data_IF_648901408456
#
_entry.id   IF_648901408456
#
_cell.length_a   1.000
_cell.length_b   1.000
_cell.length_c   1.000
_cell.angle_alpha   90.00
_cell.angle_beta   90.00
_cell.angle_gamma   90.00
#
_symmetry.space_group_name_H-M   'P 1'
#
loop_
_entity.id
_entity.type
_entity.pdbx_description
1 polymer ?
#
# COMPACT_ATOMS: atom_id res chain seq x y z
N UNK A 1 -1.21 43.79 18.25
CA UNK A 1 -2.09 42.95 17.97
C UNK A 1 -3.62 44.07 18.07
N UNK A 2 -4.23 44.16 17.10
CA UNK A 2 -5.34 44.60 17.03
C UNK A 2 -6.40 43.59 17.57
N UNK A 3 -7.18 43.89 18.68
CA UNK A 3 -8.39 43.28 18.68
C UNK A 3 -9.33 43.75 18.08
N UNK A 4 -9.97 43.14 16.86
CA UNK A 4 -11.28 42.81 16.34
C UNK A 4 -12.38 42.73 17.19
N UNK A 5 -12.80 44.16 17.26
CA UNK A 5 -13.98 43.87 17.54
C UNK A 5 -15.30 43.02 16.95
N UNK A 6 -16.23 42.11 17.62
CA UNK A 6 -16.95 40.90 16.54
C UNK A 6 -17.89 41.99 16.08
N UNK A 7 -18.01 41.60 14.18
CA UNK A 7 -19.04 42.45 13.95
C UNK A 7 -19.99 41.34 13.76
N UNK A 8 -21.28 41.70 13.31
CA UNK A 8 -22.41 40.88 12.73
C UNK A 8 -22.33 41.26 11.04
N UNK A 9 -22.22 40.04 10.24
CA UNK A 9 -22.14 40.12 8.80
C UNK A 9 -23.72 39.05 8.45
N UNK A 10 -24.24 39.58 7.36
CA UNK A 10 -25.36 38.80 6.29
C UNK A 10 -25.20 37.85 5.32
N UNK A 11 -24.99 36.93 5.12
CA UNK A 11 -24.42 36.34 4.17
C UNK A 11 -25.43 36.66 2.59
N UNK A 12 -24.72 37.18 1.82
CA UNK A 12 -25.14 37.80 1.05
C UNK A 12 -25.57 36.59 -0.46
N UNK A 13 -24.78 35.92 -0.76
CA UNK A 13 -24.55 34.94 -1.95
C UNK A 13 -23.35 33.75 -1.03
N UNK A 14 -23.76 32.39 -2.19
CA UNK A 14 -22.92 31.42 -1.86
C UNK A 14 -22.67 30.83 -2.68
N UNK A 15 -21.40 30.40 -3.00
CA UNK A 15 -21.16 30.21 -4.92
C UNK A 15 -20.10 28.79 -4.36
N UNK A 16 -20.34 27.36 -4.63
CA UNK A 16 -19.75 26.40 -4.79
C UNK A 16 -19.02 26.00 -5.95
N UNK A 17 -17.82 25.67 -5.80
CA UNK A 17 -16.71 25.73 -7.01
C UNK A 17 -15.96 24.56 -6.95
N UNK A 18 -15.27 23.86 -7.60
CA UNK A 18 -14.57 22.59 -7.27
C UNK A 18 -15.57 21.05 -7.42
N UNK A 19 -17.15 21.40 -7.59
CA UNK A 19 -17.85 19.97 -7.63
C UNK A 19 -18.45 19.93 -8.71
N UNK A 20 -17.75 18.55 -9.80
CA UNK A 20 -18.48 18.86 -10.73
C UNK A 20 -19.42 17.84 -11.41
N UNK A 21 -19.50 16.35 -10.15
CA UNK A 21 -20.62 15.43 -9.95
C UNK A 21 -21.67 15.47 -9.02
N UNK A 22 -21.52 16.63 -8.24
CA UNK A 22 -22.55 16.92 -7.39
C UNK A 22 -23.12 18.06 -7.36
N UNK A 23 -24.91 17.82 -7.16
CA UNK A 23 -25.25 19.35 -7.37
C UNK A 23 -24.72 20.60 -6.32
N UNK A 24 -24.71 21.52 -6.65
CA UNK A 24 -24.34 22.96 -5.86
C UNK A 24 -25.14 22.69 -4.92
N UNK A 25 -26.34 22.87 -5.02
CA UNK A 25 -27.75 23.23 -3.84
C UNK A 25 -27.51 22.23 -2.75
N UNK A 26 -27.43 20.53 -2.67
CA UNK A 26 -27.55 19.67 -1.90
C UNK A 26 -25.95 20.12 -1.12
N UNK A 27 -24.76 20.32 -1.89
CA UNK A 27 -23.79 21.28 -1.51
C UNK A 27 -23.82 22.30 -0.09
N UNK A 28 -24.85 23.17 -0.51
CA UNK A 28 -24.96 23.99 0.46
C UNK A 28 -25.63 23.76 1.32
N UNK A 29 -26.97 23.22 1.00
CA UNK A 29 -27.82 22.28 2.54
C UNK A 29 -27.12 21.60 3.11
N UNK A 30 -26.33 20.97 3.04
CA UNK A 30 -25.40 19.96 3.85
C UNK A 30 -23.99 20.75 4.52
N UNK A 31 -23.70 21.90 3.86
CA UNK A 31 -23.35 22.99 5.15
C UNK A 31 -23.61 23.64 6.74
N UNK A 32 -25.07 23.59 5.70
CA UNK A 32 -26.11 24.69 6.63
C UNK A 32 -26.24 25.91 7.06
N UNK A 33 -25.39 26.55 5.32
CA UNK A 33 -24.91 28.14 5.62
C UNK A 33 -26.05 28.30 4.80
N UNK A 34 -27.21 29.22 4.96
CA UNK A 34 -27.86 30.19 3.92
C UNK A 34 -27.99 31.46 3.76
N UNK A 35 -28.35 31.71 2.49
CA UNK A 35 -28.45 33.11 2.18
C UNK A 35 -29.16 33.77 2.89
N UNK A 36 -28.54 34.92 3.91
CA UNK A 36 -29.54 35.78 4.97
C UNK A 36 -29.05 35.49 6.68
N UNK A 37 -28.15 34.31 6.51
CA UNK A 37 -27.44 33.86 7.37
C UNK A 37 -26.84 35.04 8.28
N UNK A 38 -26.76 35.20 9.76
CA UNK A 38 -26.07 36.04 10.06
C UNK A 38 -24.87 35.70 10.48
N UNK A 39 -23.90 35.88 10.83
CA UNK A 39 -22.48 35.75 11.19
C UNK A 39 -21.70 36.85 11.55
N UNK A 40 -21.41 36.18 12.79
CA UNK A 40 -20.16 37.36 13.35
C UNK A 40 -18.65 36.57 13.52
N UNK A 41 -17.68 37.56 12.55
CA UNK A 41 -16.75 37.82 12.57
C UNK A 41 -15.77 38.93 13.13
N UNK A 42 -14.68 38.33 13.55
CA UNK A 42 -14.47 36.97 13.99
C UNK A 42 -15.24 36.57 15.13
N UNK A 43 -15.59 34.84 15.72
CA UNK A 43 -15.90 34.36 16.83
C UNK A 43 -17.08 33.65 16.63
N UNK A 44 -17.38 33.45 15.35
CA UNK A 44 -18.48 32.42 14.79
C UNK A 44 -18.37 30.96 14.33
N UNK A 45 -18.57 30.16 15.24
CA UNK A 45 -18.96 28.75 14.94
C UNK A 45 -19.19 28.23 13.99
N UNK A 46 -20.10 29.02 12.90
CA UNK A 46 -20.95 28.76 11.85
C UNK A 46 -20.00 28.20 10.46
N UNK A 47 -18.83 28.84 10.12
CA UNK A 47 -17.70 28.44 9.06
C UNK A 47 -17.50 26.72 9.86
N UNK A 48 -17.04 26.62 10.97
CA UNK A 48 -16.55 25.20 11.81
C UNK A 48 -17.21 24.34 11.49
N UNK A 49 -18.60 24.45 11.60
CA UNK A 49 -20.04 23.45 11.58
C UNK A 49 -19.94 23.46 10.19
N UNK A 50 -20.28 23.89 9.50
CA UNK A 50 -20.55 23.74 7.76
C UNK A 50 -19.41 23.05 7.17
N UNK A 51 -17.81 23.50 7.47
CA UNK A 51 -16.80 22.40 7.28
C UNK A 51 -16.70 21.24 7.73
N UNK A 52 -17.05 21.03 8.82
CA UNK A 52 -17.37 19.71 9.64
C UNK A 52 -18.60 19.04 9.42
N UNK A 53 -19.78 19.89 8.94
CA UNK A 53 -20.41 18.35 8.29
C UNK A 53 -20.60 18.39 6.69
N UNK A 54 -19.55 19.22 5.47
CA UNK A 54 -19.33 18.72 4.80
C UNK A 54 -18.27 17.22 4.58
N UNK A 55 -17.50 17.62 5.55
CA UNK A 55 -16.20 16.50 6.05
C UNK A 55 -16.98 15.30 6.31
N UNK A 56 -18.02 15.00 7.15
CA UNK A 56 -18.71 14.14 7.74
C UNK A 56 -19.51 13.36 6.31
N UNK A 57 -19.39 13.76 5.31
CA UNK A 57 -19.71 13.12 4.26
C UNK A 57 -18.83 12.33 3.59
N UNK A 58 -17.24 12.67 4.43
CA UNK A 58 -16.41 11.70 3.28
C UNK A 58 -16.37 11.59 1.70
N UNK A 59 -17.27 12.70 1.21
CA UNK A 59 -17.07 12.65 -0.21
C UNK A 59 -16.19 13.83 -1.07
N UNK A 60 -15.36 14.41 0.01
CA UNK A 60 -14.43 15.40 -0.38
C UNK A 60 -12.84 15.18 0.37
N UNK A 61 -12.21 15.70 -0.43
CA UNK A 61 -10.36 15.11 -0.06
C UNK A 61 -10.20 16.55 0.40
N UNK A 62 -10.79 17.58 -0.22
CA UNK A 62 -10.53 19.04 0.56
C UNK A 62 -12.11 20.02 0.73
N UNK A 63 -11.73 20.89 1.44
CA UNK A 63 -13.24 22.14 2.11
C UNK A 63 -12.23 23.19 2.80
N UNK A 64 -12.78 23.68 1.85
CA UNK A 64 -12.52 25.31 2.35
C UNK A 64 -13.53 26.22 1.79
N UNK A 65 -13.65 27.05 2.64
CA UNK A 65 -14.76 28.58 2.89
C UNK A 65 -13.94 29.82 2.48
N UNK A 66 -13.86 30.27 1.40
CA UNK A 66 -13.49 31.87 1.50
C UNK A 66 -14.94 32.58 1.75
N UNK A 67 -14.34 34.07 2.15
CA UNK A 67 -14.94 35.35 2.13
C UNK A 67 -14.52 36.09 0.44
N UNK A 68 -15.10 36.09 -0.26
CA UNK A 68 -14.91 36.60 -1.46
C UNK A 68 -15.11 38.13 -1.61
N UNK A 69 -16.47 38.05 -1.08
CA UNK A 69 -16.65 39.95 -1.32
C UNK A 69 -17.28 39.99 0.10
N UNK A 70 -16.54 41.81 0.54
CA UNK A 70 -17.35 42.52 2.20
C UNK A 70 -17.94 43.60 1.32
N UNK A 71 -19.14 44.08 1.46
CA UNK A 71 -19.02 45.39 1.26
C UNK A 71 -20.88 45.73 2.53
N UNK A 72 -19.97 46.77 3.14
CA UNK A 72 -20.83 47.18 4.06
C UNK A 72 -21.06 46.19 5.62
N UNK A 73 -21.98 45.57 5.71
CA UNK A 73 -22.79 44.54 6.45
C UNK A 73 -22.77 43.02 5.50
N UNK A 74 -22.53 43.11 4.48
CA UNK A 74 -22.97 41.66 3.58
C UNK A 74 -21.29 41.18 2.98
N UNK A 75 -21.95 39.77 3.16
CA UNK A 75 -20.43 38.90 3.04
C UNK A 75 -20.95 38.14 2.11
N UNK A 76 -20.19 37.64 0.82
CA UNK A 76 -20.04 36.90 -0.31
C UNK A 76 -19.33 35.67 -0.02
N UNK A 77 -19.56 34.30 -0.21
CA UNK A 77 -19.22 33.15 0.49
C UNK A 77 -18.67 32.45 -0.83
N UNK A 78 -17.53 31.65 -0.79
CA UNK A 78 -17.37 31.03 -1.91
C UNK A 78 -16.80 29.69 -0.92
N UNK A 79 -17.49 28.65 -1.31
CA UNK A 79 -16.58 26.90 -0.73
C UNK A 79 -16.68 26.62 -1.99
N UNK A 80 -15.28 26.27 -1.62
CA UNK A 80 -14.24 25.41 -2.44
C UNK A 80 -14.02 24.14 -2.22
N UNK A 81 -14.54 22.83 -3.04
CA UNK A 81 -14.51 21.54 -2.63
C UNK A 81 -13.45 20.95 -3.90
N UNK A 82 -12.82 19.71 -2.99
CA UNK A 82 -12.43 18.67 -4.23
C UNK A 82 -12.85 17.37 -3.91
N UNK A 83 -13.76 16.57 -4.71
CA UNK A 83 -14.42 15.32 -4.63
C UNK A 83 -13.69 14.63 -4.63
N UNK A 84 -13.85 13.43 -3.79
CA UNK A 84 -13.17 12.02 -4.71
C UNK A 84 -13.37 11.15 -5.15
N UNK A 85 -13.01 10.69 -5.81
CA UNK A 85 -13.42 9.50 -6.99
C UNK A 85 -13.46 8.29 -6.69
N UNK A 86 -14.32 7.47 -6.95
CA UNK A 86 -15.04 6.50 -6.60
C UNK A 86 -14.11 5.40 -7.38
N UNK A 87 -14.09 4.22 -6.67
CA UNK A 87 -13.22 3.24 -7.59
C UNK A 87 -13.97 2.46 -8.64
N UNK A 88 -13.51 2.72 -9.72
CA UNK A 88 -14.23 1.69 -11.01
C UNK A 88 -13.81 0.83 -11.11
N UNK A 89 -12.36 -0.07 -11.16
CA UNK A 89 -12.12 -1.33 -11.17
C UNK A 89 -10.82 -1.11 -10.50
N UNK A 90 -9.87 -2.34 -10.69
CA UNK A 90 -8.32 -1.96 -9.93
C UNK A 90 -7.69 -3.62 -10.13
N UNK A 91 -6.85 -3.80 -10.73
CA UNK A 91 -5.68 -4.57 -11.13
C UNK A 91 -4.58 -4.94 -10.42
N UNK A 92 -3.86 -5.93 -10.29
CA UNK A 92 -2.13 -6.37 -10.11
C UNK A 92 -1.52 -6.70 -10.86
N UNK A 93 -0.07 -6.06 -10.67
CA UNK A 93 0.81 -6.18 -12.10
C UNK A 93 2.26 -6.69 -11.00
N UNK A 94 3.05 -7.75 -11.77
CA UNK A 94 4.21 -8.21 -10.85
C UNK A 94 3.54 -9.55 -10.52
N UNK A 95 2.35 -9.70 -10.74
CA UNK A 95 2.20 -11.44 -9.79
C UNK A 95 1.52 -12.07 -10.90
N UNK A 96 1.75 -13.41 -10.68
CA UNK A 96 1.07 -14.24 -10.93
C UNK A 96 -0.93 -13.97 -11.21
N UNK A 97 -1.46 -14.84 -12.24
CA UNK A 97 -2.87 -14.57 -12.40
C UNK A 97 -3.24 -15.44 -11.13
N UNK A 98 -3.10 -16.34 -10.82
CA UNK A 98 -3.75 -17.19 -9.26
C UNK A 98 -3.55 -16.22 -8.17
N UNK A 99 -2.62 -16.17 -8.05
CA UNK A 99 -2.31 -15.38 -6.74
C UNK A 99 -3.05 -13.43 -6.87
N UNK A 100 -3.17 -13.28 -7.84
CA UNK A 100 -4.07 -11.82 -8.11
C UNK A 100 -5.73 -12.81 -7.94
N UNK A 101 -6.15 -13.30 -8.43
CA UNK A 101 -6.71 -14.21 -8.26
C UNK A 101 -7.83 -14.54 -6.65
N UNK A 102 -6.79 -15.23 -5.67
CA UNK A 102 -6.55 -15.00 -4.48
C UNK A 102 -6.58 -13.83 -3.68
N UNK A 103 -6.16 -12.79 -3.97
CA UNK A 103 -5.99 -11.18 -3.93
C UNK A 103 -6.72 -10.96 -3.74
N UNK A 104 -7.95 -10.55 -5.22
CA UNK A 104 -8.95 -10.09 -5.12
C UNK A 104 -9.82 -10.39 -3.93
N UNK A 105 -10.09 -12.03 -3.65
CA UNK A 105 -11.24 -12.04 -2.67
C UNK A 105 -10.95 -11.93 -1.37
N UNK A 106 -9.49 -11.05 -1.22
CA UNK A 106 -9.29 -10.66 0.48
C UNK A 106 -9.06 -9.35 0.66
N UNK A 107 -8.66 -8.58 -0.82
CA UNK A 107 -8.52 -6.88 -0.43
C UNK A 107 -9.66 -6.26 -0.20
N UNK A 108 -10.85 -6.85 0.13
CA UNK A 108 -11.77 -6.26 0.51
C UNK A 108 -12.33 -4.75 -0.33
N UNK A 109 -11.86 -4.66 -1.39
CA UNK A 109 -12.35 -3.55 -2.75
C UNK A 109 -13.40 -3.77 -3.97
N UNK A 110 -14.69 -2.90 -3.47
CA UNK A 110 -15.53 -2.61 -3.86
C UNK A 110 -16.09 -2.10 -4.90
N UNK A 111 -16.20 -2.55 -6.21
CA UNK A 111 -16.70 -0.93 -7.19
C UNK A 111 -17.57 0.08 -6.55
N UNK A 112 -17.26 1.25 -6.78
CA UNK A 112 -18.50 2.75 -6.74
C UNK A 112 -17.74 2.88 -5.11
N UNK A 113 -16.83 2.04 -4.21
CA UNK A 113 -16.40 2.67 -2.73
C UNK A 113 -15.71 3.95 -3.61
N UNK A 114 -15.84 4.78 -2.39
CA UNK A 114 -14.73 6.02 -2.53
C UNK A 114 -13.57 5.47 -1.88
N UNK A 115 -12.56 6.27 -2.96
CA UNK A 115 -11.02 6.06 -2.89
C UNK A 115 -10.87 7.08 -1.63
N UNK A 116 -10.31 6.40 -0.39
CA UNK A 116 -9.73 7.59 0.67
C UNK A 116 -8.12 7.10 0.90
N UNK A 117 -7.35 7.57 1.61
CA UNK A 117 -6.00 7.42 2.06
C UNK A 117 -6.30 5.68 2.89
N UNK A 118 -7.04 5.98 3.79
CA UNK A 118 -7.39 4.76 4.16
C UNK A 118 -7.53 3.66 3.68
N UNK A 119 -8.37 3.52 2.62
CA UNK A 119 -8.48 2.69 1.58
C UNK A 119 -7.63 1.74 0.99
N UNK A 120 -6.39 2.92 0.25
CA UNK A 120 -5.62 2.55 0.02
C UNK A 120 -4.16 1.89 0.60
N UNK A 121 -4.15 2.61 2.27
CA UNK A 121 -3.27 1.69 3.07
C UNK A 121 -3.86 0.45 3.50
N UNK A 122 -5.39 -0.17 3.43
CA UNK A 122 -5.90 -1.07 3.82
C UNK A 122 -5.34 -2.19 2.67
N UNK A 123 -5.19 -1.50 1.66
CA UNK A 123 -5.54 -2.80 0.71
C UNK A 123 -3.55 -2.93 0.21
N UNK A 124 -3.07 -1.83 0.68
CA UNK A 124 -0.94 -2.42 1.28
C UNK A 124 -0.85 -3.57 2.29
N UNK A 125 -1.43 -2.92 2.84
CA UNK A 125 -1.49 -4.00 4.24
C UNK A 125 -2.00 -5.36 4.18
N UNK A 126 -3.01 -5.59 3.50
CA UNK A 126 -3.56 -6.80 3.37
C UNK A 126 -2.79 -7.34 2.13
N UNK A 127 -2.58 -6.53 1.05
CA UNK A 127 -1.03 -7.17 0.17
C UNK A 127 0.07 -7.80 0.95
N UNK A 128 0.58 -6.70 1.46
CA UNK A 128 1.97 -7.51 2.46
C UNK A 128 1.93 -8.14 3.33
N UNK A 129 0.76 -8.21 4.09
CA UNK A 129 0.18 -9.29 4.80
C UNK A 129 0.72 -10.96 4.39
N UNK A 130 -0.62 -10.92 3.21
CA UNK A 130 -0.73 -11.96 2.07
C UNK A 130 0.77 -12.53 1.47
N UNK A 131 1.76 -11.92 1.27
CA UNK A 131 3.40 -12.35 0.79
C UNK A 131 4.01 -12.22 1.61
N UNK A 132 4.25 -11.96 3.12
CA UNK A 132 4.62 -12.11 4.62
C UNK A 132 4.37 -12.73 4.86
N UNK A 133 3.02 -13.85 4.74
CA UNK A 133 2.27 -15.49 5.05
C UNK A 133 3.17 -16.40 4.25
N UNK A 134 3.79 -16.07 3.44
CA UNK A 134 4.08 -16.64 1.97
C UNK A 134 5.19 -16.44 2.27
N UNK A 135 6.17 -16.17 3.02
CA UNK A 135 7.67 -16.24 3.15
C UNK A 135 8.35 -14.89 2.45
N UNK A 136 7.98 -14.10 1.58
CA UNK A 136 8.48 -12.59 1.47
C UNK A 136 8.34 -11.59 2.17
N UNK A 137 9.14 -11.07 2.95
CA UNK A 137 9.29 -10.37 4.20
C UNK A 137 9.17 -8.82 3.39
N UNK A 138 10.11 -8.65 2.62
CA UNK A 138 10.51 -7.03 1.89
C UNK A 138 9.50 -7.06 0.23
N UNK A 139 8.17 -7.41 0.39
CA UNK A 139 6.96 -6.83 -0.67
C UNK A 139 7.28 -5.39 -0.22
N UNK A 140 7.13 -5.16 -1.93
CA UNK A 140 6.82 -3.52 -2.20
C UNK A 140 5.63 -3.44 -2.65
N UNK A 141 5.15 -2.52 -2.48
CA UNK A 141 3.33 -1.93 -3.26
C UNK A 141 3.73 -0.87 -3.70
N UNK A 142 3.56 -0.41 -4.64
CA UNK A 142 3.03 0.33 -5.72
C UNK A 142 1.63 0.99 -5.85
N UNK A 143 1.33 1.88 -5.86
CA UNK A 143 -0.13 1.85 -6.32
C UNK A 143 0.08 3.01 -7.22
N UNK A 144 -1.18 2.69 -8.53
CA UNK A 144 -1.04 3.89 -9.53
C UNK A 144 -2.42 3.78 -9.74
N UNK A 145 -2.77 4.92 -9.91
CA UNK A 145 -4.31 5.84 -9.98
C UNK A 145 -3.99 6.33 -11.10
N UNK A 146 -5.61 6.00 -12.13
CA UNK A 146 -5.84 6.97 -13.36
C UNK A 146 -7.43 6.81 -13.44
N UNK A 147 -7.61 8.46 -14.20
CA UNK A 147 -9.16 8.44 -13.96
C UNK A 147 -9.87 6.99 -15.28
N UNK A 148 -10.59 6.78 -14.67
CA UNK A 148 -11.52 5.47 -15.60
C UNK A 148 -12.29 6.49 -16.68
N UNK A 149 -12.13 6.38 -17.90
CA UNK A 149 -13.01 6.43 -19.13
C UNK A 149 -14.22 6.22 -18.91
N UNK A 150 -14.59 4.81 -18.57
CA UNK A 150 -15.75 4.47 -18.62
C UNK A 150 -17.31 4.75 -17.71
N UNK A 151 -16.40 5.27 -16.86
CA UNK A 151 -17.33 5.32 -15.13
C UNK A 151 -16.91 6.93 -14.78
N UNK A 152 -18.22 7.85 -14.76
CA UNK A 152 -18.02 9.00 -13.99
C UNK A 152 -17.42 9.40 -12.75
N UNK A 153 -16.66 10.31 -12.55
CA UNK A 153 -15.83 10.49 -11.19
C UNK A 153 -15.63 9.25 -10.16
N UNK A 154 -14.98 7.86 -11.33
CA UNK A 154 -14.08 6.84 -11.03
C UNK A 154 -12.83 6.86 -11.44
N UNK A 155 -12.18 6.47 -10.34
CA UNK A 155 -10.45 5.95 -10.70
C UNK A 155 -9.98 4.41 -11.16
N UNK A 156 -9.56 3.98 -11.74
CA UNK A 156 -8.87 2.50 -11.55
C UNK A 156 -7.80 2.88 -10.75
N UNK A 157 -7.38 1.55 -9.98
CA UNK A 157 -5.90 1.13 -9.17
C UNK A 157 -5.15 0.38 -9.72
N UNK A 158 -3.86 0.81 -9.82
CA UNK A 158 -3.21 -0.36 -10.45
C UNK A 158 -1.94 -0.54 -9.47
N UNK A 159 -1.60 -2.07 -8.71
CA UNK A 159 -1.09 -2.52 -7.61
C UNK A 159 0.33 -2.67 -8.34
N UNK A 160 1.24 -2.11 -8.85
CA UNK A 160 2.70 -2.68 -8.80
C UNK A 160 3.02 -3.87 -7.72
N UNK A 161 3.49 -5.07 -7.88
CA UNK A 161 3.88 -5.84 -6.49
C UNK A 161 5.28 -6.20 -7.03
N UNK A 162 6.64 -5.81 -6.32
CA UNK A 162 7.53 -6.58 -6.52
C UNK A 162 7.80 -7.33 -4.88
N UNK A 163 7.64 -8.86 -5.07
CA UNK A 163 7.51 -9.49 -3.82
C UNK A 163 8.92 -9.63 -3.29
N UNK A 164 10.01 -9.19 -3.92
CA UNK A 164 11.88 -9.69 -3.46
C UNK A 164 11.94 -11.14 -3.59
N UNK A 165 12.61 -11.30 -2.93
CA UNK A 165 13.53 -12.73 -2.49
C UNK A 165 12.35 -13.28 -1.24
N UNK A 166 12.28 -14.33 -1.44
CA UNK A 166 11.59 -15.63 -0.38
C UNK A 166 12.38 -15.53 0.50
N UNK A 167 12.33 -15.26 1.42
CA UNK A 167 13.17 -15.90 2.67
C UNK A 167 13.00 -17.23 3.47
N UNK A 168 14.05 -18.06 3.70
CA UNK A 168 14.04 -19.05 4.25
C UNK A 168 15.13 -19.38 5.24
N UNK A 169 14.77 -20.13 5.91
CA UNK A 169 15.45 -20.52 7.02
C UNK A 169 16.73 -21.51 6.47
N UNK A 170 17.79 -20.88 6.93
CA UNK A 170 19.50 -21.43 6.67
C UNK A 170 19.41 -23.04 6.67
N UNK A 171 19.24 -22.23 8.60
CA UNK A 171 20.16 -23.24 9.73
C UNK A 171 18.86 -23.24 11.21
N UNK A 172 18.87 -24.44 11.44
CA UNK A 172 18.23 -24.25 12.76
C UNK A 172 18.54 -24.86 14.04
N UNK A 173 19.17 -24.80 15.05
CA UNK A 173 19.94 -24.79 15.96
C UNK A 173 19.06 -25.27 16.99
N UNK A 174 18.95 -26.10 18.38
CA UNK A 174 18.53 -25.72 19.66
C UNK A 174 19.61 -26.62 20.49
N UNK A 175 19.08 -26.00 21.24
CA UNK A 175 19.73 -25.79 22.67
C UNK A 175 19.62 -26.16 23.87
N UNK A 176 20.34 -27.51 25.08
CA UNK A 176 19.51 -27.75 26.13
C UNK A 176 18.84 -28.79 25.67
N UNK A 177 18.78 -29.84 24.84
CA UNK A 177 18.27 -31.03 24.39
C UNK A 177 19.04 -32.15 24.48
N UNK A 178 19.05 -32.58 25.71
CA UNK A 178 19.98 -33.74 26.40
C UNK A 178 18.91 -35.09 25.93
N UNK A 179 17.80 -34.94 25.81
CA UNK A 179 16.85 -36.71 25.80
C UNK A 179 16.63 -36.09 24.22
N UNK A 180 16.77 -35.54 23.11
CA UNK A 180 15.91 -35.78 22.30
C UNK A 180 16.63 -35.02 20.88
N UNK A 181 17.89 -35.85 20.32
CA UNK A 181 18.59 -35.40 19.16
C UNK A 181 17.75 -34.01 18.04
N UNK A 182 18.87 -33.28 17.63
CA UNK A 182 18.20 -32.27 16.62
C UNK A 182 16.97 -32.57 15.70
N UNK A 183 18.16 -33.21 14.75
CA UNK A 183 17.32 -34.45 13.58
C UNK A 183 15.68 -34.67 14.16
N UNK A 184 15.61 -34.76 15.23
CA UNK A 184 14.36 -35.41 15.76
C UNK A 184 13.32 -34.52 15.87
N UNK A 185 13.89 -33.66 16.68
CA UNK A 185 12.97 -31.67 16.86
C UNK A 185 12.99 -31.28 15.68
N UNK A 186 13.68 -31.31 14.65
CA UNK A 186 13.26 -30.85 13.30
C UNK A 186 12.47 -31.51 12.10
N UNK A 187 12.25 -32.55 12.97
CA UNK A 187 11.32 -33.84 12.00
C UNK A 187 9.86 -33.12 12.29
N UNK A 188 9.83 -32.32 13.76
CA UNK A 188 8.47 -32.32 14.09
C UNK A 188 7.88 -30.82 13.88
N UNK A 189 8.45 -29.97 13.38
CA UNK A 189 8.40 -28.77 13.06
C UNK A 189 7.95 -28.80 11.66
N UNK A 190 6.48 -28.46 11.76
CA UNK A 190 6.17 -28.41 10.45
C UNK A 190 5.91 -27.78 8.93
N UNK A 191 6.03 -26.11 10.36
CA UNK A 191 5.38 -25.15 9.63
C UNK A 191 7.12 -24.08 9.14
N UNK A 192 7.85 -24.90 9.96
CA UNK A 192 9.50 -24.26 9.99
C UNK A 192 10.51 -25.36 9.36
N UNK A 193 11.23 -25.39 7.69
CA UNK A 193 11.99 -26.23 7.71
C UNK A 193 13.43 -25.39 6.99
N UNK A 194 14.06 -25.85 7.37
CA UNK A 194 15.67 -25.95 6.88
C UNK A 194 15.85 -25.79 5.19
N UNK A 195 16.33 -24.75 4.25
CA UNK A 195 16.45 -24.90 3.39
C UNK A 195 17.27 -25.90 2.86
N UNK A 196 17.31 -26.72 1.87
CA UNK A 196 17.87 -28.01 1.08
C UNK A 196 19.44 -27.60 0.91
N UNK A 197 20.53 -28.28 1.29
CA UNK A 197 21.45 -28.50 1.58
C UNK A 197 21.99 -28.35 -0.05
N UNK A 198 21.68 -29.04 -0.42
CA UNK A 198 21.93 -29.20 -2.20
C UNK A 198 21.07 -28.31 -2.77
N UNK A 199 22.24 -27.70 -3.70
CA UNK A 199 21.39 -27.08 -4.51
C UNK A 199 21.98 -27.73 -5.69
N UNK A 200 21.52 -26.78 -7.23
CA UNK A 200 21.66 -27.10 -8.40
C UNK A 200 22.40 -26.02 -9.24
N UNK A 201 22.42 -25.15 -8.67
CA UNK A 201 23.07 -23.74 -9.23
C UNK A 201 23.95 -23.37 -7.98
N UNK A 202 25.39 -24.02 -8.03
CA UNK A 202 26.34 -23.75 -6.89
C UNK A 202 26.76 -22.33 -7.04
N UNK A 203 26.89 -21.25 -6.44
CA UNK A 203 27.94 -20.24 -6.77
C UNK A 203 29.45 -20.34 -6.27
N UNK A 204 30.26 -19.35 -7.04
CA UNK A 204 31.42 -19.40 -6.82
C UNK A 204 31.48 -19.02 -5.17
N UNK A 205 32.46 -19.65 -4.65
CA UNK A 205 32.65 -18.91 -3.31
C UNK A 205 33.99 -17.98 -3.24
N UNK A 206 33.97 -17.33 -2.69
CA UNK A 206 34.81 -15.91 -3.28
C UNK A 206 36.10 -16.68 -1.58
N UNK A 207 37.38 -16.74 -1.99
CA UNK A 207 38.46 -17.19 -1.41
C UNK A 207 39.23 -15.95 -1.10
N UNK A 208 40.01 -15.79 0.26
CA UNK A 208 41.24 -15.17 0.31
C UNK A 208 42.13 -14.67 -0.26
N UNK A 209 42.23 -16.04 -1.40
CA UNK A 209 43.42 -15.93 -2.04
C UNK A 209 42.68 -15.64 -4.11
N UNK A 210 41.46 -15.51 -4.53
CA UNK A 210 40.81 -15.30 -5.34
C UNK A 210 39.29 -15.73 -5.26
N UNK A 211 38.77 -16.12 -6.25
CA UNK A 211 37.84 -16.71 -6.56
C UNK A 211 38.02 -17.83 -7.06
N UNK A 212 37.50 -19.04 -6.15
CA UNK A 212 38.06 -19.99 -6.81
C UNK A 212 37.15 -20.89 -7.80
N UNK A 213 37.40 -21.26 -9.32
CA UNK A 213 36.44 -21.19 -9.83
C UNK A 213 36.15 -22.98 -9.83
N UNK A 214 34.46 -22.98 -9.69
CA UNK A 214 34.31 -25.00 -9.25
C UNK A 214 34.82 -25.60 -11.36
N UNK A 215 35.02 -26.76 -10.10
CA UNK A 215 35.23 -27.87 -11.50
C UNK A 215 34.02 -28.24 -12.25
N UNK A 216 34.04 -27.75 -13.33
CA UNK A 216 32.94 -27.97 -14.58
C UNK A 216 32.75 -29.41 -14.44
N UNK A 217 30.80 -29.55 -15.15
CA UNK A 217 31.33 -31.67 -15.02
C UNK A 217 32.14 -32.09 -15.98
N UNK A 218 32.41 -31.58 -17.29
CA UNK A 218 32.54 -31.97 -18.32
C UNK A 218 34.57 -31.99 -18.06
N UNK A 219 35.03 -31.17 -17.46
CA UNK A 219 36.04 -31.26 -16.43
C UNK A 219 36.44 -31.99 -15.89
N UNK A 220 35.53 -32.53 -14.96
CA UNK A 220 35.79 -33.65 -13.91
C UNK A 220 35.33 -34.99 -14.37
N UNK A 221 34.65 -35.13 -15.57
CA UNK A 221 34.90 -36.37 -16.40
C UNK A 221 35.97 -36.68 -17.41
N UNK A 222 36.43 -35.63 -17.98
CA UNK A 222 37.22 -35.73 -19.09
C UNK A 222 38.83 -35.87 -17.99
N UNK A 223 39.40 -35.60 -16.75
CA UNK A 223 40.32 -35.77 -15.78
C UNK A 223 39.71 -36.86 -14.93
N UNK A 224 39.12 -37.82 -15.21
CA UNK A 224 38.65 -38.98 -14.53
C UNK A 224 38.49 -39.01 -12.86
N UNK A 225 38.06 -37.90 -12.79
CA UNK A 225 37.57 -37.49 -11.34
C UNK A 225 36.95 -38.56 -10.61
N UNK A 226 35.62 -38.79 -11.08
CA UNK A 226 35.20 -40.19 -10.09
C UNK A 226 35.65 -41.40 -9.89
N UNK A 227 37.21 -41.48 -10.43
CA UNK A 227 37.93 -42.20 -9.91
C UNK A 227 38.56 -41.94 -8.04
N UNK A 228 39.22 -40.67 -8.01
CA UNK A 228 39.33 -40.15 -6.96
C UNK A 228 38.13 -39.77 -5.91
N UNK A 229 38.42 -40.07 -4.79
CA UNK A 229 37.15 -39.48 -3.68
C UNK A 229 37.52 -38.39 -3.93
N UNK A 230 38.75 -37.69 -3.70
CA UNK A 230 39.05 -36.52 -3.62
C UNK A 230 38.44 -35.05 -4.23
N UNK A 231 38.49 -35.66 -5.25
CA UNK A 231 38.33 -34.98 -6.39
C UNK A 231 36.31 -34.82 -6.56
N UNK A 232 35.51 -36.49 -6.81
CA UNK A 232 34.63 -36.08 -6.65
C UNK A 232 34.22 -35.23 -5.99
N UNK A 233 35.16 -35.20 -3.95
CA UNK A 233 34.49 -34.40 -3.03
C UNK A 233 34.54 -33.09 -3.37
N UNK A 234 35.54 -32.10 -3.57
CA UNK A 234 35.58 -31.30 -4.54
C UNK A 234 34.81 -30.65 -5.33
N UNK A 235 34.68 -31.72 -6.47
CA UNK A 235 33.17 -31.19 -7.56
C UNK A 235 31.68 -31.51 -6.41
N UNK A 236 31.23 -31.58 -5.83
CA UNK A 236 30.21 -32.12 -5.16
C UNK A 236 30.34 -31.00 -3.85
N UNK A 237 31.55 -30.86 -3.22
CA UNK A 237 31.01 -29.50 -2.45
C UNK A 237 30.31 -28.32 -2.54
N UNK A 238 30.33 -27.65 -3.94
CA UNK A 238 29.86 -26.38 -3.96
C UNK A 238 28.21 -26.39 -4.12
N UNK A 239 27.72 -27.92 -4.10
CA UNK A 239 26.57 -27.89 -4.53
C UNK A 239 25.79 -28.57 -3.23
N UNK A 240 26.80 -28.89 -1.99
CA UNK A 240 25.91 -28.79 -0.63
C UNK A 240 26.45 -27.60 0.35
N UNK A 241 25.57 -26.73 0.81
CA UNK A 241 25.17 -25.77 1.35
C UNK A 241 25.47 -25.71 2.80
#
# INVERSE_FOLDING_TARGET
EKSRVPKEYTVSSIKVTGVNYLDTAIVVSISGLQVGDKIQIPGSDAFSKAIANLWRQRLFSNVQIFITEMTGDNIALEISLVERPKLGNFSFVGIKKSEAEELQGKIGLAKSTIITENTRRNAVEVIEKFYSDKGFKNVQVRIEEKPDPSLTNSNSLTFHIDKGRKVRVNDLSFYGNEAVGDDRLKKQMKGTKEMSKLTLNPQDVPSPYGVNERIKFGEYVNNWGFLSGTETKNFLDPYFR
#
